data_IF_070816306642
#
_entry.id   IF_070816306642
#
_cell.length_a   1.000
_cell.length_b   1.000
_cell.length_c   1.000
_cell.angle_alpha   90.00
_cell.angle_beta   90.00
_cell.angle_gamma   90.00
#
_symmetry.space_group_name_H-M   'P 1'
#
loop_
_entity.id
_entity.type
_entity.pdbx_description
1 polymer ?
#
# COMPACT_ATOMS: atom_id res chain seq x y z
N UNK A 1 11.30 -7.12 -5.41
CA UNK A 1 11.08 -7.95 -4.14
C UNK A 1 8.73 -7.97 -4.01
N UNK A 2 8.27 -9.01 -4.42
CA UNK A 2 6.81 -9.11 -3.99
C UNK A 2 6.37 -8.57 -5.40
N UNK A 3 6.25 -8.56 -6.59
CA UNK A 3 6.11 -7.73 -7.91
C UNK A 3 4.67 -7.90 -7.77
N UNK A 4 4.27 -9.25 -7.82
CA UNK A 4 2.92 -9.87 -8.03
C UNK A 4 1.92 -8.76 -6.79
N UNK A 5 2.24 -8.49 -5.92
CA UNK A 5 1.50 -8.22 -4.77
C UNK A 5 1.52 -6.71 -5.43
N UNK A 6 2.60 -6.02 -5.63
CA UNK A 6 2.53 -4.48 -5.92
C UNK A 6 1.54 -4.19 -7.12
N UNK A 7 1.88 -5.17 -8.04
CA UNK A 7 0.83 -4.61 -9.15
C UNK A 7 -0.60 -4.76 -8.58
N UNK A 8 -0.82 -5.96 -7.42
CA UNK A 8 -2.28 -6.32 -6.86
C UNK A 8 -2.33 -4.88 -6.40
N UNK A 9 -1.85 -4.00 -5.55
CA UNK A 9 -2.43 -3.11 -4.37
C UNK A 9 -1.88 -2.18 -5.21
N UNK A 10 -1.59 -1.66 -6.27
CA UNK A 10 -1.86 -0.44 -7.71
C UNK A 10 -2.68 -1.09 -7.90
N UNK A 11 -3.38 -1.83 -8.51
CA UNK A 11 -4.72 -1.61 -9.21
C UNK A 11 -5.78 -1.40 -8.22
N UNK A 12 -5.50 -2.14 -6.95
CA UNK A 12 -6.69 -2.15 -5.57
C UNK A 12 -7.17 -0.24 -5.58
N UNK A 13 -5.34 -0.02 -5.61
CA UNK A 13 -5.87 1.78 -5.31
C UNK A 13 -6.26 2.82 -6.12
N UNK A 14 -6.05 1.84 -7.68
CA UNK A 14 -6.45 2.73 -9.11
C UNK A 14 -7.69 2.52 -8.95
N UNK A 15 -8.43 1.81 -8.54
CA UNK A 15 -9.75 1.21 -8.66
C UNK A 15 -10.73 2.24 -7.97
N UNK A 16 -9.95 2.62 -6.68
CA UNK A 16 -10.78 4.21 -5.60
C UNK A 16 -11.17 5.33 -6.73
N UNK A 17 -10.43 6.01 -7.22
CA UNK A 17 -10.68 7.12 -8.32
C UNK A 17 -11.72 6.65 -9.37
N UNK A 18 -11.66 5.55 -10.03
CA UNK A 18 -12.01 5.15 -10.85
C UNK A 18 -13.95 4.47 -10.29
N UNK A 19 -14.24 4.40 -8.75
CA UNK A 19 -15.25 3.98 -8.61
C UNK A 19 -15.88 5.66 -7.82
N UNK A 20 -14.95 6.49 -7.60
CA UNK A 20 -15.44 7.87 -7.20
C UNK A 20 -15.47 7.69 -5.94
N UNK A 21 -14.51 6.80 -4.95
CA UNK A 21 -14.60 6.63 -4.04
C UNK A 21 -13.40 7.84 -2.97
N UNK A 22 -12.81 8.32 -4.04
CA UNK A 22 -11.29 9.06 -3.28
C UNK A 22 -11.00 10.56 -4.37
N UNK A 23 -10.53 11.26 -3.78
CA UNK A 23 -10.39 12.32 -4.61
C UNK A 23 -9.25 13.13 -4.17
N UNK A 24 -8.47 13.71 -5.09
CA UNK A 24 -7.15 13.69 -5.02
C UNK A 24 -6.22 12.73 -4.64
N UNK A 25 -5.44 12.54 -3.86
CA UNK A 25 -4.09 11.27 -3.44
C UNK A 25 -4.70 10.97 -2.01
N UNK A 26 -5.89 11.46 -1.82
CA UNK A 26 -6.58 10.74 -0.12
C UNK A 26 -7.17 9.36 -0.53
N UNK A 27 -7.21 8.68 0.04
CA UNK A 27 -7.60 6.89 0.30
C UNK A 27 -6.78 6.06 -0.15
N UNK A 28 -6.65 5.12 0.04
CA UNK A 28 -5.21 3.80 -0.43
C UNK A 28 -5.68 2.67 0.93
N UNK A 29 -4.91 1.72 -0.04
CA UNK A 29 -5.57 0.21 -0.11
C UNK A 29 -3.69 -0.29 -0.25
N UNK A 30 -3.94 -1.46 1.10
CA UNK A 30 -2.32 -2.15 1.31
C UNK A 30 -2.62 -3.76 0.89
N UNK A 31 -1.74 -4.47 0.68
CA UNK A 31 -1.65 -6.01 1.10
C UNK A 31 -0.70 -6.38 2.04
N UNK A 32 -0.72 -7.89 2.44
CA UNK A 32 0.09 -8.06 2.76
C UNK A 32 0.74 -9.61 2.60
N UNK A 33 1.88 -9.63 2.82
CA UNK A 33 2.48 -10.95 2.50
C UNK A 33 3.04 -11.81 3.97
N UNK A 34 1.83 -12.62 3.92
CA UNK A 34 2.12 -13.02 5.98
C UNK A 34 3.54 -14.18 5.55
N UNK A 35 3.58 -14.69 4.32
CA UNK A 35 5.26 -15.35 4.71
C UNK A 35 6.79 -14.44 5.07
N UNK A 36 6.44 -13.11 4.41
CA UNK A 36 7.18 -12.68 4.62
C UNK A 36 7.01 -11.55 5.76
N UNK A 37 5.88 -11.07 6.02
CA UNK A 37 5.67 -10.53 7.40
C UNK A 37 5.39 -9.07 6.97
N UNK A 38 5.85 -8.84 5.35
CA UNK A 38 5.91 -7.52 4.65
C UNK A 38 4.31 -7.30 4.49
N UNK A 39 4.61 -5.21 3.92
CA UNK A 39 3.36 -4.84 3.60
C UNK A 39 3.35 -4.26 2.83
N UNK A 40 2.62 -3.65 1.33
CA UNK A 40 3.09 -3.43 0.46
C UNK A 40 1.79 -2.06 0.47
N UNK A 41 2.42 -0.85 0.24
CA UNK A 41 1.05 0.08 0.34
C UNK A 41 1.63 1.42 -0.87
N UNK A 42 0.74 1.87 -0.89
CA UNK A 42 0.36 3.22 -1.61
C UNK A 42 1.61 4.39 -1.39
N UNK A 43 2.88 4.53 -2.01
CA UNK A 43 3.40 6.14 -1.90
C UNK A 43 2.04 7.39 -0.92
N UNK A 44 2.86 8.15 -0.20
CA UNK A 44 1.88 9.04 0.21
C UNK A 44 2.09 10.50 -0.91
N UNK A 45 1.21 10.87 -1.27
CA UNK A 45 1.36 12.37 -2.00
C UNK A 45 1.53 12.51 -3.27
N UNK A 46 1.38 11.14 -4.13
CA UNK A 46 1.38 10.59 -5.34
C UNK A 46 -0.15 10.73 -5.81
N UNK A 47 -0.21 11.89 -7.16
CA UNK A 47 -1.15 11.47 -7.83
C UNK A 47 -1.71 10.26 -8.69
N UNK A 48 -2.78 9.94 -8.36
CA UNK A 48 -2.99 8.62 -8.88
C UNK A 48 -2.87 8.73 -10.54
N UNK A 49 -2.90 9.39 -11.29
CA UNK A 49 -2.86 9.90 -12.70
C UNK A 49 -1.20 9.15 -13.06
N UNK A 50 -0.45 9.42 -12.11
CA UNK A 50 0.98 9.48 -12.37
C UNK A 50 1.87 7.98 -11.98
N UNK A 51 0.80 7.75 -10.76
CA UNK A 51 1.30 6.64 -9.93
C UNK A 51 1.27 5.23 -10.65
N UNK A 52 2.19 4.53 -10.75
CA UNK A 52 2.98 3.11 -10.90
C UNK A 52 2.93 2.09 -10.15
N UNK A 53 3.03 0.88 -10.97
CA UNK A 53 3.09 -0.57 -9.76
C UNK A 53 4.71 -0.22 -8.97
N UNK A 54 5.74 0.26 -9.89
CA UNK A 54 6.82 0.40 -9.30
C UNK A 54 6.82 1.56 -7.92
N UNK A 55 6.07 2.26 -8.06
CA UNK A 55 6.04 3.17 -6.80
C UNK A 55 5.54 2.88 -5.49
N UNK A 56 5.16 1.47 -5.02
CA UNK A 56 4.70 1.14 -4.37
C UNK A 56 5.77 0.72 -3.18
N UNK A 57 5.31 1.09 -1.97
CA UNK A 57 6.68 0.83 -0.98
C UNK A 57 5.64 -0.64 -0.39
N UNK A 58 7.17 -0.97 0.31
CA UNK A 58 7.33 -2.37 0.70
C UNK A 58 7.58 -1.69 2.32
N UNK A 59 7.12 -2.07 3.26
CA UNK A 59 7.29 -1.37 4.88
C UNK A 59 7.51 -3.14 5.70
N UNK A 60 8.24 -3.08 5.97
CA UNK A 60 8.19 -4.10 7.39
C UNK A 60 7.21 -4.00 8.69
N UNK A 61 6.75 -4.69 9.74
CA UNK A 61 6.27 -4.79 10.81
C UNK A 61 5.58 -3.32 11.18
N UNK A 62 7.33 -2.94 11.80
CA UNK A 62 7.59 -1.99 12.26
C UNK A 62 7.61 -0.19 11.29
N UNK A 63 6.94 -0.74 10.39
CA UNK A 63 6.74 0.92 9.29
C UNK A 63 7.64 1.28 8.71
N UNK A 64 8.98 0.39 8.87
CA UNK A 64 10.06 0.66 8.17
C UNK A 64 10.32 0.26 6.53
N UNK A 65 10.19 1.14 5.85
CA UNK A 65 10.72 1.25 4.33
C UNK A 65 11.77 -0.29 4.19
N UNK A 66 11.32 -1.03 3.82
CA UNK A 66 12.36 -2.35 3.05
C UNK A 66 13.25 -2.07 1.67
N UNK A 67 11.69 -1.80 0.98
CA UNK A 67 11.89 -1.40 -0.56
C UNK A 67 11.05 0.00 -0.75
N UNK A 68 11.70 0.51 -1.80
CA UNK A 68 10.94 1.58 -2.08
C UNK A 68 11.81 3.09 -2.17
N UNK A 69 11.59 4.00 -3.04
CA UNK A 69 12.19 5.32 -2.93
C UNK A 69 11.27 6.33 -2.29
N UNK A 70 9.86 6.23 -2.32
CA UNK A 70 9.01 7.09 -2.29
C UNK A 70 8.76 6.36 -0.38
N UNK A 71 7.75 7.72 0.11
CA UNK A 71 7.50 7.61 1.28
C UNK A 71 6.26 6.73 1.24
N UNK A 72 6.02 5.92 2.38
CA UNK A 72 4.55 4.91 2.49
C UNK A 72 3.50 6.10 3.03
N UNK A 73 2.15 5.30 2.51
CA UNK A 73 1.34 6.21 2.82
C UNK A 73 0.99 6.47 4.26
N UNK A 74 0.83 8.12 4.91
CA UNK A 74 0.84 8.56 6.06
C UNK A 74 -0.20 7.18 6.89
N UNK A 75 -0.98 6.93 6.58
CA UNK A 75 -2.05 5.80 7.30
C UNK A 75 -1.50 4.49 7.58
N UNK A 76 -0.24 3.91 6.87
CA UNK A 76 0.48 3.07 7.03
C UNK A 76 0.29 2.36 8.39
N UNK A 77 0.42 3.28 9.79
CA UNK A 77 0.19 2.86 11.34
C UNK A 77 -1.00 2.23 10.91
N UNK A 78 -2.10 2.60 10.83
CA UNK A 78 -2.86 1.92 10.63
C UNK A 78 -3.60 0.86 10.22
N UNK A 79 -2.90 0.70 8.66
CA UNK A 79 -2.59 -0.37 8.31
C UNK A 79 -2.12 -2.01 9.00
N UNK A 80 -1.00 -1.23 9.36
CA UNK A 80 -0.01 -1.96 10.13
C UNK A 80 -0.73 -2.91 11.33
N UNK A 81 -1.62 -1.81 11.92
CA UNK A 81 -2.39 -2.08 13.13
C UNK A 81 -3.39 -3.36 12.89
N UNK A 82 -4.40 -2.73 11.94
CA UNK A 82 -5.00 -4.03 11.70
C UNK A 82 -4.69 -5.11 11.38
N UNK A 83 -3.64 -5.37 10.55
CA UNK A 83 -2.95 -6.48 10.12
C UNK A 83 -2.71 -7.20 11.34
N UNK A 84 -1.83 -6.55 12.31
CA UNK A 84 -1.65 -6.77 13.79
C UNK A 84 -3.02 -7.77 14.66
N UNK A 85 -3.66 -6.78 14.51
CA UNK A 85 -4.98 -7.12 15.28
C UNK A 85 -5.66 -8.27 14.81
N UNK A 86 -6.21 -8.71 13.53
CA UNK A 86 -6.72 -9.06 12.34
C UNK A 86 -6.02 -10.39 11.63
N UNK A 87 -5.11 -11.04 12.16
CA UNK A 87 -4.40 -12.37 11.08
C UNK A 87 -4.68 -12.70 10.39
N UNK A 88 -6.24 -12.97 9.70
CA UNK A 88 -6.79 -13.61 8.57
C UNK A 88 -7.05 -12.20 7.85
N UNK A 89 -6.56 -11.34 7.67
CA UNK A 89 -6.67 -10.63 6.63
C UNK A 89 -5.57 -10.35 6.00
N UNK A 90 -5.85 -10.04 4.32
CA UNK A 90 -4.41 -10.11 3.22
C UNK A 90 -4.51 -9.27 2.50
#
# INVERSE_FOLDING_TARGET
MLDQLKSQVYRANMALPEHGLVTYTWGNVSGIDRASGLVVIKPSGVPYETMRAEDMVVVNARGEVVEGQLRPSSDTPTHLALYRAFPQLE
#
